data_IF_888927307514
#
_entry.id   IF_888927307514
#
_cell.length_a   1.000
_cell.length_b   1.000
_cell.length_c   1.000
_cell.angle_alpha   90.00
_cell.angle_beta   90.00
_cell.angle_gamma   90.00
#
_symmetry.space_group_name_H-M   'P 1'
#
loop_
_entity.id
_entity.type
_entity.pdbx_description
1 polymer ?
#
# COMPACT_ATOMS: atom_id res chain seq x y z
N UNK A 1 9.29 18.92 -5.90
CA UNK A 1 8.27 18.13 -5.88
C UNK A 1 7.15 18.24 -5.00
N UNK A 2 6.11 17.61 -5.12
CA UNK A 2 4.81 18.73 -4.24
C UNK A 2 4.94 18.50 -2.48
N UNK A 3 5.10 16.84 -2.33
CA UNK A 3 5.05 16.02 -1.35
C UNK A 3 6.55 15.86 -0.55
N UNK A 4 7.44 16.36 -0.70
CA UNK A 4 8.74 15.79 -1.14
C UNK A 4 9.31 15.13 -1.19
N UNK A 5 8.27 13.77 -1.84
CA UNK A 5 8.97 12.64 -2.62
C UNK A 5 9.84 12.27 -3.97
N UNK A 6 10.38 11.80 -4.46
CA UNK A 6 10.95 11.35 -5.40
C UNK A 6 11.23 10.13 -5.77
N UNK A 7 10.87 9.68 -6.89
CA UNK A 7 11.52 7.92 -6.94
C UNK A 7 12.29 7.39 -6.04
N UNK A 8 13.43 7.87 -5.98
CA UNK A 8 14.91 7.82 -5.71
C UNK A 8 14.38 7.46 -3.73
N UNK A 9 13.63 8.37 -3.70
CA UNK A 9 13.51 8.59 -2.00
C UNK A 9 12.45 7.77 -1.44
N UNK A 10 11.50 7.39 -2.08
CA UNK A 10 10.72 6.55 -1.85
C UNK A 10 11.35 4.80 -2.23
N UNK A 11 12.10 4.65 -3.40
CA UNK A 11 12.71 3.41 -3.19
C UNK A 11 13.48 3.01 -1.85
N UNK A 12 14.69 4.33 -1.39
CA UNK A 12 14.87 4.37 -0.98
C UNK A 12 14.31 3.96 0.80
N UNK A 13 13.11 4.31 1.21
CA UNK A 13 12.94 4.08 1.96
C UNK A 13 12.25 2.74 1.96
N UNK A 14 11.68 2.27 1.14
CA UNK A 14 11.54 0.57 0.99
C UNK A 14 12.22 0.09 1.27
N UNK A 15 13.68 0.02 0.68
CA UNK A 15 15.12 -0.87 0.87
C UNK A 15 15.26 -0.66 1.72
N UNK A 16 15.29 0.45 2.73
CA UNK A 16 15.89 0.58 4.21
C UNK A 16 15.22 -0.38 5.61
N UNK A 17 13.74 -1.10 4.98
CA UNK A 17 13.24 -1.98 5.99
C UNK A 17 13.11 -2.99 5.46
N UNK A 18 13.67 -3.60 4.22
CA UNK A 18 14.16 -5.17 3.36
C UNK A 18 14.05 -6.13 4.71
N UNK A 19 15.29 -5.82 5.31
CA UNK A 19 15.36 -6.88 6.38
C UNK A 19 14.21 -7.32 7.51
N UNK A 20 13.84 -6.34 7.95
CA UNK A 20 12.26 -6.45 8.82
C UNK A 20 11.20 -6.98 7.77
N UNK A 21 10.97 -7.01 6.62
CA UNK A 21 9.76 -7.31 5.83
C UNK A 21 10.00 -8.80 6.00
N UNK A 22 11.71 -8.84 5.63
CA UNK A 22 12.01 -11.03 5.71
C UNK A 22 11.80 -11.31 6.79
N UNK A 23 11.91 -10.51 7.86
CA UNK A 23 11.80 -11.16 9.16
C UNK A 23 10.40 -11.57 9.46
N UNK A 24 9.44 -11.05 8.63
CA UNK A 24 7.95 -10.95 8.87
C UNK A 24 7.16 -9.80 9.74
N UNK A 25 7.55 -8.75 9.31
CA UNK A 25 7.42 -7.60 9.66
C UNK A 25 5.14 -6.99 9.05
N UNK A 26 4.65 -7.15 10.50
CA UNK A 26 3.29 -6.97 10.56
C UNK A 26 2.88 -5.39 9.76
N UNK A 27 1.44 -5.55 9.86
CA UNK A 27 1.02 -3.47 9.18
C UNK A 27 1.10 -2.96 10.20
N UNK A 28 0.52 -3.58 11.18
CA UNK A 28 0.74 -2.80 12.65
C UNK A 28 1.98 -2.00 12.91
N UNK A 29 2.93 -3.04 12.61
CA UNK A 29 4.72 -2.41 12.97
C UNK A 29 5.39 -1.50 12.12
N UNK A 30 4.41 -1.51 10.49
CA UNK A 30 4.64 -1.05 9.28
C UNK A 30 4.27 0.25 9.77
N UNK A 31 3.40 0.50 10.21
CA UNK A 31 2.78 2.24 10.60
C UNK A 31 3.57 2.88 11.79
N UNK A 32 4.26 1.96 12.07
CA UNK A 32 5.42 2.24 12.79
C UNK A 32 6.68 2.72 12.49
N UNK A 33 7.14 2.42 11.93
CA UNK A 33 8.29 2.31 10.69
C UNK A 33 8.37 3.42 9.86
N UNK A 34 7.45 3.74 9.01
CA UNK A 34 7.80 4.19 8.11
C UNK A 34 6.60 5.62 8.48
N UNK A 35 6.34 7.13 7.76
CA UNK A 35 5.50 7.74 8.00
C UNK A 35 4.61 8.04 7.08
N UNK A 36 3.54 9.01 7.04
CA UNK A 36 2.52 8.44 5.97
C UNK A 36 3.25 8.81 4.24
N UNK A 37 3.13 8.23 3.61
CA UNK A 37 4.07 8.40 1.96
C UNK A 37 3.46 7.39 1.06
N UNK A 38 3.76 7.30 0.09
CA UNK A 38 4.24 6.44 -0.86
C UNK A 38 4.77 5.37 -0.78
N UNK A 39 5.63 5.41 -0.31
CA UNK A 39 7.12 3.95 0.71
C UNK A 39 5.57 2.80 1.43
N UNK A 40 5.17 3.60 2.39
CA UNK A 40 4.11 3.14 3.37
C UNK A 40 2.90 2.37 2.65
N UNK A 41 2.19 3.11 1.72
CA UNK A 41 0.95 2.97 0.86
C UNK A 41 1.80 1.96 0.19
N UNK A 42 2.84 1.25 -0.71
CA UNK A 42 3.63 0.78 -1.88
C UNK A 42 3.49 -1.09 -0.43
N UNK A 43 4.03 -0.95 0.50
CA UNK A 43 3.99 -1.88 1.49
C UNK A 43 3.05 -2.37 2.04
N UNK A 44 2.29 -1.51 2.74
CA UNK A 44 0.62 -1.80 3.14
C UNK A 44 0.15 -2.65 2.82
N UNK A 45 -0.29 -2.15 1.06
CA UNK A 45 -0.90 -2.78 0.03
C UNK A 45 -0.68 -3.98 -0.46
N UNK A 46 0.78 -4.24 -0.26
CA UNK A 46 1.47 -5.48 -0.38
C UNK A 46 1.65 -6.23 0.55
N UNK A 47 1.53 -5.98 1.53
CA UNK A 47 0.91 -6.99 3.07
C UNK A 47 -0.59 -7.68 2.81
N UNK A 48 -1.25 -6.52 2.82
CA UNK A 48 -2.90 -6.51 2.49
C UNK A 48 -3.07 -7.90 0.78
N UNK A 49 -2.38 -7.74 0.15
CA UNK A 49 -2.61 -8.31 -0.94
C UNK A 49 -1.76 -10.46 -0.57
N UNK A 50 -0.69 -9.77 0.40
CA UNK A 50 -0.08 -11.35 0.38
C UNK A 50 -0.78 -12.03 1.62
N UNK A 51 -1.42 -11.47 2.67
CA UNK A 51 -2.61 -11.96 3.29
C UNK A 51 -3.43 -12.62 2.61
N UNK A 52 -4.30 -11.85 1.69
CA UNK A 52 -5.64 -12.56 1.26
C UNK A 52 -4.97 -13.52 -0.05
N UNK A 53 -4.14 -13.46 0.04
CA UNK A 53 -3.86 -14.83 -1.18
C UNK A 53 -2.90 -16.00 -0.41
N UNK A 54 -2.31 -15.49 0.83
CA UNK A 54 -2.13 -17.31 1.52
C UNK A 54 -3.38 -17.17 2.32
N UNK A 55 -4.69 -16.68 2.51
CA UNK A 55 -5.77 -17.42 2.92
C UNK A 55 -6.58 -17.90 1.94
N UNK A 56 -5.96 -17.58 1.09
CA UNK A 56 -7.30 -17.79 -0.70
C UNK A 56 -8.22 -16.88 -0.53
N UNK A 57 -8.31 -15.81 -0.42
CA UNK A 57 -9.19 -14.92 -0.56
C UNK A 57 -8.87 -13.74 -1.11
N UNK A 58 -10.53 -12.83 -1.60
CA UNK A 58 -10.09 -11.74 -2.47
C UNK A 58 -9.83 -10.40 -1.09
N UNK A 59 -9.18 -9.88 -1.64
CA UNK A 59 -9.16 -8.53 -0.06
C UNK A 59 -10.68 -8.16 0.37
N UNK A 60 -11.83 -8.00 -0.74
CA UNK A 60 -13.15 -7.97 0.15
C UNK A 60 -13.46 -9.11 0.97
N UNK A 61 -13.11 -10.39 1.27
CA UNK A 61 -13.60 -11.50 1.63
C UNK A 61 -12.48 -11.02 2.43
N UNK A 62 -12.09 -10.99 2.95
CA UNK A 62 -10.56 -10.93 3.93
C UNK A 62 -11.09 -10.20 4.85
N UNK A 63 -11.50 -8.46 4.16
CA UNK A 63 -12.40 -7.88 5.06
C UNK A 63 -13.82 -7.89 5.26
N UNK A 64 -14.56 -8.80 5.26
CA UNK A 64 -15.91 -9.23 5.34
C UNK A 64 -16.46 -8.14 4.79
N UNK A 65 -16.28 -6.71 3.62
CA UNK A 65 -16.76 -6.20 3.05
C UNK A 65 -17.51 -6.57 2.12
N UNK A 66 -18.44 -6.27 1.43
CA UNK A 66 -19.52 -6.08 -0.07
C UNK A 66 -19.12 -4.65 -0.86
N UNK A 67 -18.10 -5.12 -2.04
CA UNK A 67 -18.21 -3.89 -2.83
C UNK A 67 -19.32 -4.05 -3.55
N UNK A 68 -19.71 -2.59 -4.30
CA UNK A 68 -20.57 -2.69 -4.73
C UNK A 68 -19.87 -3.21 -6.61
N UNK A 69 -21.19 -3.37 -7.51
CA UNK A 69 -20.69 -3.95 -8.93
C UNK A 69 -20.73 -2.90 -9.97
N UNK A 70 -20.02 -1.65 -9.36
CA UNK A 70 -20.02 -0.38 -10.42
C UNK A 70 -19.94 0.62 -9.16
N UNK A 71 -18.83 1.51 -9.64
CA UNK A 71 -18.58 2.51 -9.33
C UNK A 71 -18.43 3.67 -10.22
N UNK A 72 -18.60 5.14 -9.75
CA UNK A 72 -18.76 6.06 -10.55
C UNK A 72 -17.44 6.73 -10.41
N UNK A 73 -16.79 6.54 -11.37
CA UNK A 73 -15.56 7.73 -11.20
C UNK A 73 -15.54 9.33 -11.96
N UNK A 74 -14.64 9.76 -11.90
CA UNK A 74 -14.35 11.36 -12.52
C UNK A 74 -13.46 11.17 -13.40
N UNK A 75 -13.71 11.80 -14.60
CA UNK A 75 -12.63 12.12 -15.61
C UNK A 75 -11.96 13.41 -15.56
N UNK A 76 -10.87 13.20 -15.24
CA UNK A 76 -10.37 14.74 -15.08
C UNK A 76 -10.11 15.50 -16.38
N UNK A 77 -10.41 16.42 -16.83
CA UNK A 77 -9.88 16.83 -17.75
C UNK A 77 -9.07 18.06 -17.64
N UNK A 78 -7.70 18.28 -18.47
CA UNK A 78 -6.31 19.14 -18.59
C UNK A 78 -6.90 20.26 -19.51
N UNK A 79 -7.43 21.78 -19.41
CA UNK A 79 -7.14 22.32 -20.15
C UNK A 79 -5.81 23.12 -20.11
N UNK A 80 -5.08 23.36 -20.93
CA UNK A 80 -3.70 24.39 -21.15
C UNK A 80 -3.81 26.00 -20.73
#
# INVERSE_FOLDING_TARGET
PRYGESIASVMAQVIAIGEQLEAGLTREQLQRLLPAGAARNAIDCALWDLQARREGKTLAQLLGVVLPDRVITAQTVVIG
#
